data_IF_625911866215
#
_entry.id   IF_625911866215
#
_cell.length_a   1.000
_cell.length_b   1.000
_cell.length_c   1.000
_cell.angle_alpha   90.00
_cell.angle_beta   90.00
_cell.angle_gamma   90.00
#
_symmetry.space_group_name_H-M   'P 1'
#
loop_
_entity.id
_entity.type
_entity.pdbx_description
1 polymer ?
#
# COMPACT_ATOMS: atom_id res chain seq x y z
N UNK A 1 -60.74 -22.84 51.26
CA UNK A 1 -61.22 -20.90 52.00
C UNK A 1 -60.31 -20.21 51.08
N UNK A 2 -60.91 -19.34 50.67
CA UNK A 2 -59.92 -18.45 49.97
C UNK A 2 -59.96 -18.75 48.51
N UNK A 3 -60.54 -18.29 47.33
CA UNK A 3 -61.23 -17.22 46.76
C UNK A 3 -59.96 -15.66 45.91
N UNK A 4 -60.84 -15.53 44.95
CA UNK A 4 -61.12 -14.35 43.76
C UNK A 4 -59.70 -13.97 43.25
N UNK A 5 -59.45 -13.51 42.22
CA UNK A 5 -60.24 -12.79 41.07
C UNK A 5 -59.17 -12.78 40.08
N UNK A 6 -59.65 -12.70 38.40
CA UNK A 6 -58.95 -12.44 37.12
C UNK A 6 -59.12 -11.27 36.51
N UNK A 7 -58.03 -10.86 35.38
CA UNK A 7 -58.18 -10.26 34.76
C UNK A 7 -57.64 -8.98 34.43
N UNK A 8 -56.04 -8.56 33.99
CA UNK A 8 -56.12 -7.54 33.21
C UNK A 8 -54.37 -7.29 33.53
N UNK A 9 -53.78 -7.77 32.16
CA UNK A 9 -52.71 -6.86 31.56
C UNK A 9 -52.85 -6.99 30.17
N UNK A 10 -53.30 -6.45 29.44
CA UNK A 10 -53.41 -6.80 27.88
C UNK A 10 -51.77 -7.06 27.02
N UNK A 11 -51.70 -7.73 26.22
CA UNK A 11 -50.39 -7.87 25.24
C UNK A 11 -50.29 -6.52 24.78
N UNK A 12 -49.20 -6.18 25.05
CA UNK A 12 -48.44 -5.55 24.25
C UNK A 12 -47.03 -6.12 24.36
N UNK A 13 -46.79 -7.08 23.40
CA UNK A 13 -45.37 -7.25 22.79
C UNK A 13 -44.67 -6.07 22.62
N UNK A 14 -44.59 -4.79 22.92
CA UNK A 14 -43.83 -3.55 22.30
C UNK A 14 -42.52 -4.43 21.41
N UNK A 15 -43.01 -4.80 20.37
CA UNK A 15 -42.05 -5.69 19.87
C UNK A 15 -40.24 -4.94 19.80
N UNK A 16 -39.40 -4.65 20.69
CA UNK A 16 -38.26 -4.68 20.52
C UNK A 16 -37.45 -4.50 18.99
N UNK A 17 -37.56 -5.71 18.29
CA UNK A 17 -37.42 -5.05 16.80
C UNK A 17 -37.89 -4.05 15.82
N UNK A 18 -38.65 -3.31 16.47
CA UNK A 18 -39.15 -1.99 15.75
C UNK A 18 -38.24 -0.55 15.89
N UNK A 19 -37.82 -0.10 17.49
CA UNK A 19 -36.42 0.87 17.88
C UNK A 19 -35.28 0.25 17.16
N UNK A 20 -34.92 -0.87 16.88
CA UNK A 20 -33.79 -1.21 16.91
C UNK A 20 -33.41 -1.21 15.10
N UNK A 21 -34.41 -1.16 14.70
CA UNK A 21 -34.19 -1.01 13.16
C UNK A 21 -34.66 0.68 12.44
N UNK A 22 -34.13 1.38 13.15
CA UNK A 22 -34.42 2.73 12.75
C UNK A 22 -32.85 3.64 12.99
N UNK A 23 -32.12 3.12 14.07
CA UNK A 23 -30.93 3.60 14.15
C UNK A 23 -29.62 2.53 13.42
N UNK A 24 -30.26 1.31 12.69
CA UNK A 24 -29.01 0.73 11.82
C UNK A 24 -29.45 1.31 10.51
N UNK A 25 -30.28 2.16 10.24
CA UNK A 25 -30.47 2.32 8.59
C UNK A 25 -29.42 3.84 8.53
N UNK A 26 -28.59 4.42 9.28
CA UNK A 26 -27.98 5.66 8.72
C UNK A 26 -26.35 5.51 8.93
N UNK A 27 -25.80 4.32 9.26
CA UNK A 27 -24.43 3.80 9.32
C UNK A 27 -23.92 3.42 8.03
N UNK A 28 -25.12 3.19 6.97
CA UNK A 28 -24.51 2.40 6.02
C UNK A 28 -24.96 3.37 4.87
N UNK A 29 -24.51 4.37 4.93
CA UNK A 29 -24.05 5.35 3.20
C UNK A 29 -23.24 4.86 2.46
N UNK A 30 -23.57 4.33 1.19
CA UNK A 30 -23.03 3.48 0.65
C UNK A 30 -21.20 4.09 0.65
N UNK A 31 -20.51 3.23 0.81
CA UNK A 31 -18.42 3.21 0.70
C UNK A 31 -19.32 3.55 -0.61
N UNK A 32 -18.35 5.16 -0.84
CA UNK A 32 -17.98 5.47 -3.04
C UNK A 32 -17.01 3.91 -2.56
N UNK A 33 -17.23 2.94 -3.61
CA UNK A 33 -16.10 2.02 -3.98
C UNK A 33 -15.37 3.25 -4.71
N UNK A 34 -14.54 3.41 -4.37
CA UNK A 34 -13.01 3.81 -4.81
C UNK A 34 -11.84 2.83 -5.49
N UNK A 35 -12.57 2.71 -7.20
CA UNK A 35 -11.43 1.69 -7.65
C UNK A 35 -10.52 2.64 -8.04
N UNK A 36 -8.61 2.54 -7.84
CA UNK A 36 -8.01 3.31 -7.90
C UNK A 36 -7.73 3.42 -9.61
N UNK A 37 -8.06 1.83 -10.71
CA UNK A 37 -7.34 2.23 -11.75
C UNK A 37 -8.78 3.04 -12.15
N UNK A 38 -9.88 3.51 -12.56
CA UNK A 38 -11.17 4.15 -12.67
C UNK A 38 -10.44 5.71 -12.22
N UNK A 39 -9.47 5.92 -11.02
CA UNK A 39 -8.76 6.99 -10.87
C UNK A 39 -7.48 7.40 -11.95
N UNK A 40 -6.97 6.68 -11.82
CA UNK A 40 -5.36 6.21 -12.72
C UNK A 40 -5.83 7.58 -13.78
N UNK A 41 -7.19 6.29 -14.52
CA UNK A 41 -7.31 6.79 -16.14
C UNK A 41 -7.76 8.31 -16.44
N UNK A 42 -8.29 9.14 -15.30
CA UNK A 42 -8.53 10.44 -15.33
C UNK A 42 -7.39 11.52 -15.21
N UNK A 43 -5.97 10.94 -14.90
CA UNK A 43 -5.05 11.91 -14.94
C UNK A 43 -3.78 10.94 -15.65
N UNK A 44 -3.53 11.12 -17.11
CA UNK A 44 -3.12 10.46 -17.83
C UNK A 44 -1.69 11.24 -18.29
N UNK A 45 -0.44 10.48 -17.59
CA UNK A 45 0.77 11.14 -18.72
C UNK A 45 1.29 10.86 -19.52
N UNK A 46 1.38 12.11 -20.24
CA UNK A 46 1.72 12.52 -21.99
C UNK A 46 2.62 12.74 -22.40
N UNK A 47 3.37 11.42 -23.32
CA UNK A 47 4.50 12.15 -24.02
C UNK A 47 4.71 12.20 -25.12
N UNK A 48 4.41 12.61 -25.93
CA UNK A 48 4.50 13.17 -27.39
C UNK A 48 5.84 13.03 -28.21
N UNK A 49 7.03 12.63 -27.74
CA UNK A 49 8.08 12.68 -28.56
C UNK A 49 8.55 11.13 -28.00
N UNK A 50 9.73 10.69 -29.00
CA UNK A 50 10.42 9.31 -28.55
C UNK A 50 11.07 9.44 -27.14
N UNK A 51 10.69 8.93 -26.05
CA UNK A 51 11.19 8.82 -25.20
C UNK A 51 12.70 7.62 -24.92
N UNK A 52 13.49 8.28 -25.12
CA UNK A 52 14.94 7.46 -25.70
C UNK A 52 15.16 7.12 -24.42
N UNK A 53 15.84 7.76 -23.44
CA UNK A 53 16.54 8.11 -22.05
C UNK A 53 15.36 6.86 -20.90
N UNK A 54 16.24 6.55 -20.41
CA UNK A 54 15.87 5.54 -18.86
C UNK A 54 14.66 6.08 -18.18
N UNK A 55 14.86 7.31 -17.95
CA UNK A 55 13.60 8.28 -17.14
C UNK A 55 12.79 9.20 -17.37
N UNK A 56 12.87 8.93 -19.19
CA UNK A 56 11.81 9.24 -19.96
C UNK A 56 10.85 8.37 -20.09
N UNK A 57 10.98 7.19 -19.85
CA UNK A 57 9.72 6.06 -20.20
C UNK A 57 8.65 5.81 -19.33
N UNK A 58 7.57 5.14 -19.77
CA UNK A 58 6.39 4.96 -19.09
C UNK A 58 6.74 4.22 -18.30
N UNK A 59 6.53 4.18 -16.92
CA UNK A 59 6.80 3.32 -15.62
C UNK A 59 5.78 2.65 -15.50
N UNK A 60 5.83 1.73 -15.67
CA UNK A 60 4.45 0.57 -14.67
C UNK A 60 4.91 -0.69 -14.09
N UNK A 61 4.38 -1.01 -13.05
CA UNK A 61 4.58 -2.10 -12.20
C UNK A 61 3.28 -2.43 -11.26
N UNK A 62 3.46 -3.47 -11.53
CA UNK A 62 2.22 -4.12 -9.91
C UNK A 62 2.97 -4.43 -8.71
N UNK A 63 4.03 -3.96 -8.25
CA UNK A 63 4.61 -3.99 -6.79
C UNK A 63 5.89 -5.06 -6.69
N UNK A 64 5.72 -5.96 -7.45
CA UNK A 64 6.76 -7.44 -7.85
C UNK A 64 7.61 -7.10 -9.58
N UNK A 65 6.80 -6.71 -10.41
CA UNK A 65 7.47 -7.03 -11.73
C UNK A 65 7.49 -5.42 -11.91
N UNK A 66 8.38 -4.78 -12.51
CA UNK A 66 8.43 -3.41 -12.96
C UNK A 66 8.77 -3.11 -14.48
N UNK A 67 8.32 -2.71 -15.39
CA UNK A 67 8.67 -2.25 -16.18
C UNK A 67 9.26 -0.47 -16.69
N UNK A 68 10.10 -0.58 -17.56
CA UNK A 68 10.35 0.83 -18.22
C UNK A 68 9.97 0.53 -19.88
N UNK A 69 9.18 1.29 -20.12
CA UNK A 69 8.55 1.41 -21.62
C UNK A 69 9.16 2.36 -22.11
N UNK A 70 10.41 2.69 -23.01
CA UNK A 70 10.90 3.76 -23.77
C UNK A 70 10.44 3.36 -25.62
N UNK A 71 10.34 4.42 -25.71
CA UNK A 71 9.99 4.65 -27.62
C UNK A 71 10.81 5.02 -28.27
N UNK A 72 11.52 4.66 -29.16
CA UNK A 72 12.60 5.29 -29.89
C UNK A 72 11.60 5.57 -31.58
N UNK A 73 12.27 6.29 -32.46
CA UNK A 73 11.59 5.93 -34.21
C UNK A 73 11.64 4.26 -34.77
N UNK A 74 12.95 3.83 -34.28
CA UNK A 74 12.73 2.59 -34.78
C UNK A 74 12.20 1.47 -34.00
N UNK A 75 12.06 1.67 -32.83
CA UNK A 75 11.91 0.47 -31.81
C UNK A 75 10.98 0.91 -30.34
N UNK A 76 10.28 -0.25 -29.88
CA UNK A 76 9.76 0.15 -28.31
C UNK A 76 10.84 -1.28 -27.75
N UNK A 77 11.77 -0.21 -26.70
CA UNK A 77 12.41 -0.80 -25.47
C UNK A 77 11.54 -1.73 -24.67
N UNK A 78 11.98 -2.58 -23.97
CA UNK A 78 11.22 -2.89 -22.59
C UNK A 78 12.08 -3.10 -21.47
N UNK A 79 12.42 -2.51 -20.51
CA UNK A 79 13.47 -2.59 -19.17
C UNK A 79 12.74 -3.20 -17.90
N UNK A 80 13.42 -4.81 -17.83
CA UNK A 80 11.94 -5.41 -16.50
C UNK A 80 13.16 -5.27 -15.37
N UNK A 81 12.56 -4.79 -14.43
CA UNK A 81 13.18 -4.86 -13.01
C UNK A 81 12.46 -5.89 -12.33
N UNK A 82 12.68 -6.96 -11.23
CA UNK A 82 12.06 -7.23 -10.49
C UNK A 82 11.55 -6.85 -8.97
N UNK A 83 11.38 -6.94 -8.05
CA UNK A 83 11.66 -6.32 -6.68
C UNK A 83 12.62 -7.18 -6.03
N UNK A 84 12.93 -8.70 -6.38
CA UNK A 84 13.46 -9.66 -5.58
C UNK A 84 14.60 -10.13 -6.90
N UNK A 85 14.85 -9.41 -7.62
CA UNK A 85 16.26 -9.73 -8.39
C UNK A 85 17.90 -9.07 -7.53
N UNK A 86 18.16 -9.07 -6.67
CA UNK A 86 19.45 -8.22 -5.57
C UNK A 86 20.55 -9.38 -5.83
N UNK A 87 21.56 -8.95 -5.96
CA UNK A 87 22.72 -9.21 -5.35
C UNK A 87 23.00 -10.40 -4.97
N UNK A 88 23.14 -11.72 -4.95
CA UNK A 88 23.89 -12.59 -3.70
C UNK A 88 24.93 -12.29 -3.21
N UNK A 89 25.34 -11.37 -3.34
CA UNK A 89 26.47 -10.85 -2.22
C UNK A 89 25.94 -10.09 -0.71
N UNK A 90 24.49 -10.06 -0.69
CA UNK A 90 23.87 -10.24 0.33
C UNK A 90 23.40 -11.66 0.52
N UNK A 91 24.72 -12.37 1.36
CA UNK A 91 24.79 -13.69 2.08
C UNK A 91 23.56 -14.01 3.19
N UNK A 92 22.51 -14.30 2.95
CA UNK A 92 21.60 -14.50 4.33
C UNK A 92 22.03 -15.14 5.19
N UNK A 93 23.29 -15.79 5.06
CA UNK A 93 23.96 -16.60 6.42
C UNK A 93 24.83 -16.03 6.98
N UNK A 94 25.25 -14.73 6.92
CA UNK A 94 25.77 -13.31 7.57
C UNK A 94 24.82 -12.22 8.19
N UNK A 95 23.56 -12.64 7.51
CA UNK A 95 22.52 -11.83 8.24
C UNK A 95 23.29 -11.65 9.31
N UNK A 96 22.99 -12.00 10.49
CA UNK A 96 23.24 -11.74 11.76
C UNK A 96 24.70 -10.67 11.98
N UNK A 97 25.54 -10.61 11.12
CA UNK A 97 26.80 -9.61 11.02
C UNK A 97 26.41 -8.25 10.42
N UNK A 98 25.11 -8.49 9.90
CA UNK A 98 24.76 -7.11 9.32
C UNK A 98 24.40 -6.41 10.51
N UNK A 99 25.12 -5.09 10.67
CA UNK A 99 24.65 -4.03 11.77
C UNK A 99 23.69 -3.38 10.95
N UNK A 100 23.04 -2.64 12.34
CA UNK A 100 22.43 -1.67 12.05
C UNK A 100 22.66 0.12 11.44
N UNK A 101 21.91 1.02 10.87
CA UNK A 101 22.41 2.13 10.33
C UNK A 101 23.39 2.69 11.57
N UNK A 102 22.69 2.88 12.72
CA UNK A 102 23.02 3.75 13.79
C UNK A 102 24.77 3.20 13.95
N UNK A 103 24.63 1.74 13.71
CA UNK A 103 25.93 1.40 14.18
C UNK A 103 27.08 1.91 13.20
N UNK A 104 27.07 1.79 11.81
CA UNK A 104 27.74 2.44 11.25
C UNK A 104 27.75 4.08 10.82
N UNK A 105 26.73 4.82 11.43
CA UNK A 105 26.94 6.04 11.58
C UNK A 105 27.42 6.85 12.94
N UNK A 106 27.77 5.80 13.93
CA UNK A 106 28.22 5.92 15.13
C UNK A 106 29.97 5.78 15.22
N UNK A 107 30.05 4.79 13.95
CA UNK A 107 31.75 4.26 13.61
C UNK A 107 32.49 5.44 12.73
N UNK A 108 31.15 6.24 11.38
CA UNK A 108 31.71 7.18 11.12
C UNK A 108 31.68 8.23 11.66
N UNK A 109 31.13 8.81 13.03
CA UNK A 109 31.33 9.54 13.49
C UNK A 109 32.35 10.04 14.35
N UNK A 110 32.88 8.60 15.10
CA UNK A 110 34.22 8.02 15.97
C UNK A 110 35.70 8.06 14.38
N UNK A 111 35.18 8.46 13.31
CA UNK A 111 36.98 8.49 12.59
C UNK A 111 37.15 9.71 12.34
N UNK A 112 38.61 10.18 12.29
CA UNK A 112 39.20 11.30 12.40
C UNK A 112 39.23 12.08 10.93
N UNK A 113 38.65 13.25 11.02
CA UNK A 113 38.23 13.83 9.75
C UNK A 113 39.03 14.53 8.93
N UNK A 114 40.25 14.12 9.26
CA UNK A 114 41.15 14.13 7.86
C UNK A 114 41.44 12.92 7.01
N UNK A 115 40.25 12.30 7.09
CA UNK A 115 40.34 11.38 5.75
C UNK A 115 39.00 11.35 5.15
N UNK A 116 39.85 11.79 3.78
CA UNK A 116 39.31 12.18 2.13
C UNK A 116 38.40 11.58 1.49
N UNK A 117 38.46 9.75 1.75
CA UNK A 117 37.23 8.58 1.23
C UNK A 117 37.82 7.84 2.37
N UNK A 118 36.70 7.11 2.64
CA UNK A 118 36.50 5.67 3.19
C UNK A 118 36.87 4.85 2.19
N UNK A 119 37.95 4.12 2.48
CA UNK A 119 38.36 3.42 1.32
C UNK A 119 37.35 1.64 2.09
N UNK A 120 37.02 0.68 1.42
CA UNK A 120 36.60 -0.33 1.26
C UNK A 120 37.42 -1.28 2.22
#
# INVERSE_FOLDING_TARGET
>A
MIEFNPKRTMGWVANKSAIFLTHLLFLIGPAVAFEPYDRAKEHPIVFDRPAVDFFEGALLGNGGLGVVVNTRPDAIQFRFGHNNVWDIRLDERHKDEVGSFQELFDHVLAMPESLDTVDE
#
